data_IF_485842015914
#
_entry.id   IF_485842015914
#
_cell.length_a   1.000
_cell.length_b   1.000
_cell.length_c   1.000
_cell.angle_alpha   90.00
_cell.angle_beta   90.00
_cell.angle_gamma   90.00
#
_symmetry.space_group_name_H-M   'P 1'
#
loop_
_entity.id
_entity.type
_entity.pdbx_description
1 polymer ?
#
# COMPACT_ATOMS: atom_id res chain seq x y z
N UNK A 1 -12.31 -19.71 -1.98
CA UNK A 1 -12.04 -18.99 -3.20
C UNK A 1 -10.54 -18.21 -3.11
N UNK A 2 -9.80 -18.36 -3.92
CA UNK A 2 -7.89 -17.92 -3.85
C UNK A 2 -8.28 -16.45 -3.97
N UNK A 3 -7.93 -16.04 -2.92
CA UNK A 3 -8.21 -14.64 -2.98
C UNK A 3 -7.07 -13.76 -4.18
N UNK A 4 -7.76 -12.69 -4.89
CA UNK A 4 -6.61 -11.86 -5.60
C UNK A 4 -6.28 -10.55 -5.36
N UNK A 5 -5.05 -10.43 -5.45
CA UNK A 5 -4.28 -9.08 -4.76
C UNK A 5 -3.32 -8.48 -6.63
N UNK A 6 -4.98 -7.30 -6.94
CA UNK A 6 -4.34 -6.68 -7.71
C UNK A 6 -3.31 -5.61 -8.21
N UNK A 7 -1.93 -5.79 -8.34
CA UNK A 7 -0.62 -5.43 -7.88
C UNK A 7 0.93 -5.32 -8.61
N UNK A 8 1.53 -4.91 -8.33
CA UNK A 8 2.83 -4.86 -9.58
C UNK A 8 4.00 -4.60 -7.95
N UNK A 9 5.43 -5.44 -8.16
CA UNK A 9 6.27 -5.67 -7.57
C UNK A 9 6.44 -4.62 -6.88
N UNK A 10 7.31 -3.46 -7.34
CA UNK A 10 7.67 -2.15 -7.34
C UNK A 10 6.44 -1.09 -6.08
N UNK A 11 5.35 -1.20 -6.06
CA UNK A 11 4.82 -0.94 -5.33
C UNK A 11 4.98 -1.17 -3.62
N UNK A 12 5.04 -0.46 -3.00
CA UNK A 12 5.09 -0.65 -1.61
C UNK A 12 4.05 -0.81 -0.90
N UNK A 13 2.98 0.28 -1.43
CA UNK A 13 1.17 -0.06 -0.55
C UNK A 13 1.31 -1.70 -1.26
N UNK A 14 1.57 -2.02 -2.12
CA UNK A 14 1.20 -3.69 -2.89
C UNK A 14 2.10 -4.35 -1.68
N UNK A 15 2.96 -3.94 -1.51
CA UNK A 15 4.06 -5.42 -0.72
C UNK A 15 3.25 -5.02 0.56
N UNK A 16 2.99 -4.03 1.05
CA UNK A 16 2.12 -4.16 2.65
C UNK A 16 0.67 -5.12 2.33
N UNK A 17 0.26 -5.04 1.44
CA UNK A 17 -0.95 -6.22 1.30
C UNK A 17 -0.17 -7.31 0.84
N UNK A 18 0.50 -7.81 -0.02
CA UNK A 18 1.15 -9.14 0.03
C UNK A 18 1.79 -9.35 1.22
N UNK A 19 2.65 -8.75 1.46
CA UNK A 19 3.42 -9.30 2.92
C UNK A 19 2.52 -9.76 4.13
N UNK A 20 1.29 -8.87 4.27
CA UNK A 20 0.23 -9.09 5.04
C UNK A 20 -0.71 -10.66 4.90
N UNK A 21 -0.83 -10.89 3.40
CA UNK A 21 -1.71 -12.30 3.23
C UNK A 21 -0.99 -13.57 3.22
N UNK A 22 0.57 -13.23 3.02
CA UNK A 22 1.94 -14.41 3.12
C UNK A 22 1.87 -14.58 4.67
N UNK A 23 2.07 -13.51 5.38
CA UNK A 23 2.49 -13.87 6.99
C UNK A 23 1.01 -14.74 7.55
N UNK A 24 -0.42 -14.35 7.29
CA UNK A 24 -1.68 -14.43 7.55
C UNK A 24 -1.56 -15.68 7.34
N UNK A 25 -1.62 -16.69 6.21
CA UNK A 25 -1.08 -17.89 5.87
C UNK A 25 -2.89 -18.36 5.08
N UNK A 26 -3.29 -16.99 4.30
CA UNK A 26 -4.55 -17.15 3.71
C UNK A 26 -4.06 -17.48 2.18
N UNK A 27 -4.68 -18.33 1.46
CA UNK A 27 -4.33 -18.70 -0.14
C UNK A 27 -4.65 -17.52 -0.62
N UNK A 28 -3.70 -16.68 -1.66
CA UNK A 28 -4.08 -16.07 -2.37
C UNK A 28 -2.67 -15.85 -3.99
N UNK A 29 -3.43 -15.14 -4.58
CA UNK A 29 -2.62 -15.33 -6.01
C UNK A 29 -2.53 -13.56 -6.40
N UNK A 30 -1.07 -13.08 -6.76
CA UNK A 30 -1.37 -11.74 -7.69
C UNK A 30 -1.79 -11.95 -8.77
N UNK A 31 -1.93 -10.96 -9.48
CA UNK A 31 -3.06 -10.32 -10.64
C UNK A 31 -2.04 -9.36 -11.15
N UNK A 32 -1.18 -9.25 -11.74
CA UNK A 32 0.18 -8.09 -12.38
C UNK A 32 -0.57 -6.96 -12.80
N UNK A 33 -0.54 -5.64 -12.36
CA UNK A 33 -1.04 -4.44 -13.42
C UNK A 33 -0.17 -4.25 -13.53
N UNK A 34 0.44 -3.24 -14.97
CA UNK A 34 0.98 -2.37 -15.83
C UNK A 34 1.01 -0.98 -15.20
N UNK A 35 1.63 -0.81 -14.03
CA UNK A 35 1.35 0.82 -13.79
C UNK A 35 2.10 1.42 -14.24
N UNK A 36 3.33 1.57 -14.84
CA UNK A 36 4.59 1.86 -15.67
C UNK A 36 3.68 2.67 -16.89
N UNK A 37 2.97 1.63 -17.74
CA UNK A 37 2.50 1.79 -18.93
C UNK A 37 0.79 2.23 -18.73
N UNK A 38 0.73 2.67 -17.69
CA UNK A 38 -0.64 2.95 -17.30
C UNK A 38 -2.02 2.63 -17.18
N UNK A 39 -1.67 1.49 -17.18
CA UNK A 39 -2.70 0.24 -16.86
C UNK A 39 -3.64 0.56 -15.65
N UNK A 40 -3.27 1.33 -14.57
CA UNK A 40 -4.40 1.58 -13.62
C UNK A 40 -5.00 2.49 -14.01
N UNK A 41 -5.29 3.77 -15.41
CA UNK A 41 -5.85 4.54 -16.16
C UNK A 41 -6.89 4.13 -17.14
N UNK A 42 -6.84 2.66 -17.10
CA UNK A 42 -7.82 2.14 -18.15
C UNK A 42 -8.89 2.29 -17.58
N UNK A 43 -10.38 2.32 -18.56
CA UNK A 43 -11.85 2.20 -17.64
C UNK A 43 -11.89 1.02 -17.52
N UNK A 44 -11.70 0.22 -17.68
CA UNK A 44 -11.62 -1.59 -16.92
C UNK A 44 -10.57 -1.81 -15.75
N UNK A 45 -9.90 -1.12 -15.64
CA UNK A 45 -9.17 -0.99 -14.05
C UNK A 45 -10.08 -0.14 -13.18
N UNK A 46 -10.25 1.08 -13.84
CA UNK A 46 -11.24 2.17 -12.93
C UNK A 46 -12.54 1.23 -12.65
N UNK A 47 -13.11 0.63 -13.48
CA UNK A 47 -14.04 -0.54 -13.45
C UNK A 47 -14.17 -1.28 -12.06
N UNK A 48 -12.96 -1.58 -11.57
CA UNK A 48 -12.42 -2.46 -10.78
C UNK A 48 -12.13 -1.39 -9.27
N UNK A 49 -11.71 -0.13 -9.66
CA UNK A 49 -11.51 0.63 -8.29
C UNK A 49 -11.22 1.72 -9.06
N UNK A 50 -11.94 2.53 -8.39
CA UNK A 50 -12.68 4.14 -8.60
C UNK A 50 -11.18 5.10 -8.87
N UNK A 51 -10.10 4.96 -7.53
CA UNK A 51 -9.35 5.62 -7.41
C UNK A 51 -8.29 5.15 -8.63
N UNK A 52 -8.05 4.27 -9.77
CA UNK A 52 -6.97 4.32 -10.10
C UNK A 52 -5.54 3.64 -9.27
N UNK A 53 -5.62 3.51 -8.59
CA UNK A 53 -4.76 2.93 -7.43
C UNK A 53 -4.73 1.40 -7.06
N UNK A 54 -3.13 0.95 -7.13
CA UNK A 54 -2.86 -0.64 -6.19
C UNK A 54 -2.86 -0.17 -4.74
N UNK A 55 -2.59 -1.54 -4.26
CA UNK A 55 -3.22 -2.97 -4.22
C UNK A 55 -4.76 -2.83 -4.18
N UNK A 56 -5.45 -3.46 -4.85
CA UNK A 56 -6.42 -3.95 -4.69
C UNK A 56 -7.12 -5.26 -4.72
N UNK A 57 -7.15 -6.03 -3.53
CA UNK A 57 -8.12 -7.15 -3.14
C UNK A 57 -9.23 -7.65 -3.61
N UNK A 58 -9.85 -8.60 -4.20
CA UNK A 58 -10.54 -9.52 -4.32
C UNK A 58 -10.41 -10.57 -3.74
N UNK A 59 -11.95 -11.02 -3.22
CA UNK A 59 -12.46 -12.17 -2.05
C UNK A 59 -13.73 -12.13 -2.10
N UNK A 60 -14.08 -12.95 -3.40
CA UNK A 60 -15.35 -13.41 -3.75
C UNK A 60 -16.00 -12.38 -3.82
N UNK A 61 -17.31 -11.81 -3.59
CA UNK A 61 -17.96 -10.45 -3.82
C UNK A 61 -17.57 -9.29 -3.37
N UNK A 62 -16.74 -9.27 -2.44
CA UNK A 62 -15.88 -8.24 -1.58
C UNK A 62 -14.46 -7.74 -2.33
N UNK A 63 -14.90 -6.56 -2.87
CA UNK A 63 -13.53 -5.89 -3.55
C UNK A 63 -12.87 -4.32 -2.58
N UNK A 64 -11.67 -4.62 -2.41
CA UNK A 64 -11.01 -3.57 -1.38
C UNK A 64 -10.08 -3.17 -2.00
N UNK A 65 -9.88 -1.52 -1.97
CA UNK A 65 -9.03 -1.00 -1.86
C UNK A 65 -8.11 -0.19 -1.00
N UNK A 66 -6.95 0.55 -0.80
CA UNK A 66 -6.61 1.20 0.01
C UNK A 66 -5.35 -0.37 0.67
N UNK A 67 -4.52 0.01 1.08
CA UNK A 67 -3.30 -1.31 1.57
C UNK A 67 -3.57 -1.86 3.41
N UNK A 68 -3.64 -0.39 3.91
CA UNK A 68 -4.20 -0.38 5.62
C UNK A 68 -5.48 -0.93 6.00
N UNK A 69 -6.42 -1.16 4.67
CA UNK A 69 -7.95 -1.48 4.86
C UNK A 69 -7.71 -3.16 5.22
N UNK A 70 -6.96 -3.10 3.54
CA UNK A 70 -6.66 -4.93 3.30
C UNK A 70 -5.73 -5.37 4.25
N UNK A 71 -5.00 -4.84 4.99
CA UNK A 71 -4.65 -5.78 6.31
C UNK A 71 -5.44 -5.85 7.65
N UNK A 72 -6.55 -4.82 8.05
CA UNK A 72 -7.23 -4.87 8.79
C UNK A 72 -8.30 -5.87 8.22
N UNK A 73 -8.50 -6.21 7.04
CA UNK A 73 -9.55 -7.46 6.52
C UNK A 73 -8.59 -8.53 6.83
N UNK A 74 -7.43 -8.61 6.17
CA UNK A 74 -6.92 -10.20 6.35
C UNK A 74 -6.45 -10.23 7.43
N UNK A 75 -6.21 -9.24 8.78
CA UNK A 75 -5.87 -9.88 9.92
C UNK A 75 -7.76 -9.84 10.41
N UNK A 76 -8.39 -10.03 10.58
CA UNK A 76 -9.89 -10.27 10.88
C UNK A 76 -10.19 -11.39 10.50
N UNK A 77 -9.62 -11.92 9.02
CA UNK A 77 -10.03 -13.21 8.14
C UNK A 77 -9.13 -14.43 8.74
N UNK A 78 -7.65 -13.83 8.85
CA UNK A 78 -6.63 -15.07 8.76
C UNK A 78 -6.90 -15.17 10.48
N UNK A 79 -7.40 -14.26 11.71
CA UNK A 79 -6.98 -14.47 12.69
C UNK A 79 -5.64 -13.99 13.59
N UNK A 80 -5.24 -13.31 12.49
CA UNK A 80 -3.31 -13.19 12.64
C UNK A 80 -3.29 -11.80 12.79
N UNK A 81 -2.12 -11.35 13.31
CA UNK A 81 -1.52 -9.52 13.04
C UNK A 81 -2.28 -8.27 13.71
N UNK A 82 -3.77 -9.08 14.16
CA UNK A 82 -4.59 -7.75 14.53
C UNK A 82 -4.87 -7.30 15.28
N UNK A 83 -3.99 -7.70 16.79
CA UNK A 83 -4.07 -7.75 17.96
C UNK A 83 -5.14 -8.37 18.76
N UNK A 84 -4.96 -8.45 19.89
CA UNK A 84 -6.07 -9.70 21.13
C UNK A 84 -7.25 -8.76 21.71
N UNK A 85 -7.37 -7.54 21.60
CA UNK A 85 -7.79 -6.52 22.02
C UNK A 85 -8.52 -5.74 21.30
N UNK A 86 -9.67 -4.65 21.86
CA UNK A 86 -10.22 -3.52 21.02
C UNK A 86 -9.02 -2.48 21.39
N UNK A 87 -8.38 -2.30 22.19
CA UNK A 87 -7.36 -0.81 22.33
C UNK A 87 -6.18 -1.24 21.70
N UNK A 88 -5.61 -3.02 21.33
CA UNK A 88 -4.28 -3.15 20.54
C UNK A 88 -5.24 -2.73 19.25
N UNK A 89 -6.44 -3.32 18.58
CA UNK A 89 -6.62 -3.17 17.29
C UNK A 89 -6.86 -1.28 16.84
N UNK A 90 -6.95 -0.68 17.99
CA UNK A 90 -6.97 0.43 17.72
C UNK A 90 -5.76 1.60 17.48
N UNK A 91 -4.84 1.18 18.37
CA UNK A 91 -3.45 0.94 18.08
C UNK A 91 -2.66 0.97 16.63
N UNK A 92 -2.98 -0.26 16.68
CA UNK A 92 -2.38 -0.72 15.20
C UNK A 92 -3.00 -0.06 14.29
N UNK A 93 -4.23 0.37 13.92
CA UNK A 93 -5.03 1.70 13.57
C UNK A 93 -4.09 2.44 13.17
N UNK A 94 -3.79 3.53 14.39
CA UNK A 94 -2.94 4.63 14.69
C UNK A 94 -1.75 4.49 14.05
N UNK A 95 -1.19 3.91 13.81
CA UNK A 95 -0.16 3.09 13.40
C UNK A 95 -0.17 3.07 11.63
N UNK A 96 -1.27 2.36 11.10
CA UNK A 96 -1.87 2.50 9.75
C UNK A 96 -2.05 3.75 9.42
N UNK A 97 -2.54 4.54 10.29
CA UNK A 97 -3.34 5.84 10.18
C UNK A 97 -1.79 6.47 9.47
N UNK A 98 -0.95 6.89 11.00
CA UNK A 98 0.38 7.29 10.89
C UNK A 98 1.28 7.06 9.70
N UNK A 99 1.42 5.47 9.23
CA UNK A 99 1.93 5.45 8.17
C UNK A 99 1.64 5.90 6.86
N UNK A 100 0.33 5.72 6.67
CA UNK A 100 -0.36 5.98 5.29
C UNK A 100 0.26 8.00 4.86
N UNK A 101 0.13 8.67 6.38
CA UNK A 101 -0.07 10.03 6.42
C UNK A 101 1.01 10.57 5.85
N UNK A 102 1.86 9.89 6.92
CA UNK A 102 3.59 11.19 7.04
C UNK A 102 4.64 9.95 6.74
N UNK A 103 4.33 8.48 6.99
CA UNK A 103 5.61 7.86 6.49
C UNK A 103 5.61 7.53 4.73
N UNK A 104 4.85 6.61 4.63
CA UNK A 104 4.53 5.61 3.45
C UNK A 104 3.76 6.75 2.01
N UNK A 105 2.84 7.46 2.51
CA UNK A 105 2.43 8.57 1.56
C UNK A 105 3.87 9.67 0.79
N UNK A 106 5.19 10.09 1.83
CA UNK A 106 6.17 11.11 1.69
C UNK A 106 7.36 9.43 0.98
N UNK A 107 7.63 8.70 1.51
CA UNK A 107 8.95 7.21 1.15
C UNK A 107 8.06 6.98 -0.48
N UNK A 108 6.98 6.51 -0.64
CA UNK A 108 6.51 6.48 -1.98
C UNK A 108 6.91 7.26 -2.90
N UNK A 109 6.76 8.74 -2.98
CA UNK A 109 6.40 9.43 -3.82
C UNK A 109 8.41 10.08 -3.98
N UNK A 110 9.03 10.22 -3.07
CA UNK A 110 9.79 10.78 -3.07
C UNK A 110 10.84 9.82 -3.57
N UNK A 111 10.75 7.96 -3.16
CA UNK A 111 11.14 7.07 -3.94
C UNK A 111 11.31 7.28 -5.60
N UNK A 112 9.74 7.76 -5.89
CA UNK A 112 9.33 7.80 -7.30
C UNK A 112 10.21 8.74 -8.74
N UNK A 113 10.19 9.65 -7.59
CA UNK A 113 10.97 11.19 -7.98
C UNK A 113 12.13 10.92 -8.28
N UNK A 114 13.08 10.30 -6.92
CA UNK A 114 14.59 9.77 -6.98
C UNK A 114 14.74 8.54 -8.24
N UNK A 115 13.81 7.78 -8.49
CA UNK A 115 14.79 6.82 -9.19
C UNK A 115 13.41 6.18 -9.89
N UNK A 116 12.53 6.61 -10.63
CA UNK A 116 11.69 6.64 -11.77
C UNK A 116 11.52 7.64 -12.59
N UNK A 117 12.10 8.44 -12.49
CA UNK A 117 11.69 10.32 -13.71
C UNK A 117 13.53 9.82 -14.25
N UNK A 118 13.31 10.14 -14.88
CA UNK A 118 14.62 10.65 -15.78
C UNK A 118 15.26 11.69 -15.22
N UNK A 119 16.44 11.72 -15.12
CA UNK A 119 17.39 12.66 -14.11
C UNK A 119 17.21 14.16 -14.41
N UNK A 120 17.16 14.42 -15.76
CA UNK A 120 17.10 15.65 -15.98
C UNK A 120 15.40 16.52 -15.92
N UNK A 121 14.69 15.35 -15.33
CA UNK A 121 13.13 15.79 -14.73
C UNK A 121 12.63 15.98 -13.19
N UNK A 122 14.07 15.18 -12.39
CA UNK A 122 13.71 15.12 -11.44
C UNK A 122 13.71 16.67 -10.58
N UNK A 123 12.78 16.95 -9.70
CA UNK A 123 12.66 18.01 -8.92
C UNK A 123 13.51 18.07 -7.80
N UNK A 124 14.68 18.95 -7.21
CA UNK A 124 15.75 18.49 -6.46
C UNK A 124 14.76 19.44 -5.22
N UNK A 125 14.73 19.92 -5.18
CA UNK A 125 14.01 21.46 -4.36
C UNK A 125 12.48 20.28 -3.61
N UNK A 126 11.81 19.58 -4.15
CA UNK A 126 10.38 19.14 -4.03
C UNK A 126 11.26 17.43 -3.08
N UNK A 127 12.43 16.95 -3.57
CA UNK A 127 12.94 16.23 -3.11
C UNK A 127 13.38 16.15 -2.06
N UNK A 128 14.29 17.36 -1.82
CA UNK A 128 15.05 17.73 -0.38
C UNK A 128 14.09 17.74 0.51
N UNK A 129 13.00 18.44 0.27
CA UNK A 129 11.72 18.65 1.36
C UNK A 129 11.21 17.70 1.74
N UNK A 130 10.17 16.46 0.71
CA UNK A 130 10.03 15.12 1.40
C UNK A 130 11.35 14.58 1.89
N UNK A 131 12.00 14.53 1.58
CA UNK A 131 13.12 13.71 2.77
C UNK A 131 13.48 14.33 3.65
N UNK A 132 13.33 15.98 4.26
CA UNK A 132 13.32 16.79 5.02
C UNK A 132 12.08 15.94 6.11
N UNK A 133 10.49 15.71 5.37
CA UNK A 133 9.72 15.26 6.27
C UNK A 133 10.06 13.93 6.46
N UNK A 134 10.38 13.18 5.55
CA UNK A 134 10.99 11.85 6.24
C UNK A 134 12.36 11.74 7.66
N UNK A 135 12.97 12.36 7.59
CA UNK A 135 13.57 12.22 8.23
C UNK A 135 13.20 13.00 9.81
N UNK A 136 11.84 13.49 9.63
CA UNK A 136 11.09 13.96 10.76
C UNK A 136 10.26 12.12 11.38
N UNK A 137 9.95 11.70 10.45
CA UNK A 137 8.61 10.65 10.59
C UNK A 137 9.95 9.09 10.84
N UNK A 138 10.92 9.30 10.65
CA UNK A 138 12.12 8.13 10.62
C UNK A 138 12.64 8.09 12.98
N UNK A 139 12.29 9.52 12.90
CA UNK A 139 12.45 9.70 14.28
C UNK A 139 11.15 9.29 15.81
N UNK A 140 10.25 8.83 15.08
CA UNK A 140 9.04 8.44 15.29
C UNK A 140 9.47 7.16 15.67
N UNK A 141 10.04 6.38 14.34
CA UNK A 141 10.17 4.88 14.58
C UNK A 141 11.19 4.34 15.67
N UNK A 142 12.06 5.35 16.72
CA UNK A 142 13.70 4.87 17.04
C UNK A 142 12.84 5.45 18.75
#
# INVERSE_FOLDING_TARGET
MTIKLYCFGESGNAYKAALTLELSGLEWEPVFVDFFNGGTRTPEFRAINSMGEVPVMVDGDLTLSQSGAIQDYISTKGGKLGGRSANERREIMRWVLWDNHKLSSQAGMTRFLMNFLPEDKRPAEVIAFTQGRLKAAYKVLN
#
